data_IF_603442752648
#
_entry.id   IF_603442752648
#
_cell.length_a   1.000
_cell.length_b   1.000
_cell.length_c   1.000
_cell.angle_alpha   90.00
_cell.angle_beta   90.00
_cell.angle_gamma   90.00
#
_symmetry.space_group_name_H-M   'P 1'
#
loop_
_entity.id
_entity.type
_entity.pdbx_description
1 polymer ?
#
# COMPACT_ATOMS: atom_id res chain seq x y z
N UNK A 1 -9.29 11.95 -7.05
CA UNK A 1 -8.85 10.46 -6.36
C UNK A 1 -9.17 11.07 -4.83
N UNK A 2 -9.41 9.71 -4.69
CA UNK A 2 -9.17 9.20 -2.75
C UNK A 2 -7.97 9.89 -2.22
N UNK A 3 -8.31 11.18 -0.89
CA UNK A 3 -7.55 11.54 -0.11
C UNK A 3 -7.06 10.27 0.52
N UNK A 4 -5.90 9.72 1.12
CA UNK A 4 -5.31 9.39 1.98
C UNK A 4 -6.29 8.09 2.91
N UNK A 5 -5.77 6.78 1.83
CA UNK A 5 -5.85 5.89 3.34
C UNK A 5 -4.71 5.41 3.91
N UNK A 6 -5.23 4.59 4.81
CA UNK A 6 -4.45 4.07 5.85
C UNK A 6 -2.90 2.96 5.19
N UNK A 7 -2.80 2.51 4.23
CA UNK A 7 -1.95 2.05 3.84
C UNK A 7 -2.14 2.56 2.31
N UNK A 8 -1.06 1.96 1.28
CA UNK A 8 -0.81 2.28 -0.19
C UNK A 8 -0.08 1.09 -0.40
N UNK A 9 -0.49 1.06 -1.98
CA UNK A 9 0.30 -0.08 -2.61
C UNK A 9 0.95 0.37 -3.65
N UNK A 10 0.93 -0.20 -4.47
CA UNK A 10 1.29 -0.41 -6.45
C UNK A 10 0.28 -1.30 -6.71
N UNK A 11 -0.19 -0.80 -8.44
CA UNK A 11 -1.02 -1.44 -9.41
C UNK A 11 -0.13 -2.40 -9.85
N UNK A 12 1.31 -2.19 -9.37
CA UNK A 12 2.88 -3.20 -10.32
C UNK A 12 3.16 -4.00 -9.32
N UNK A 13 2.93 -4.03 -8.08
CA UNK A 13 2.85 -5.10 -6.99
C UNK A 13 1.93 -5.49 -6.26
N UNK A 14 1.98 -6.70 -5.49
CA UNK A 14 1.17 -7.71 -4.30
C UNK A 14 1.71 -7.10 -3.40
N UNK A 15 2.09 -5.82 -3.30
CA UNK A 15 2.63 -5.04 -1.57
C UNK A 15 2.30 -4.30 -1.20
N UNK A 16 1.13 -3.95 -0.14
CA UNK A 16 1.19 -2.58 0.58
C UNK A 16 1.99 -2.49 1.98
N UNK A 17 2.05 -0.95 2.30
CA UNK A 17 3.14 0.08 2.82
C UNK A 17 2.39 0.81 4.02
N UNK A 18 3.14 1.23 4.90
CA UNK A 18 2.35 2.82 5.20
C UNK A 18 3.08 3.94 4.54
N UNK A 19 2.31 4.99 4.04
CA UNK A 19 2.64 6.32 3.75
C UNK A 19 3.88 6.34 3.59
N UNK A 20 4.42 6.39 5.02
CA UNK A 20 5.82 6.90 4.81
C UNK A 20 7.19 5.87 4.66
N UNK A 21 6.49 4.65 4.29
CA UNK A 21 7.33 3.56 4.23
C UNK A 21 8.16 4.31 2.56
N UNK A 22 9.62 3.83 2.58
CA UNK A 22 10.98 4.38 1.34
C UNK A 22 10.70 3.98 0.32
N UNK A 23 9.84 2.86 0.28
CA UNK A 23 9.32 2.30 -1.12
C UNK A 23 8.20 2.85 -1.90
N UNK A 24 7.36 3.57 -0.86
CA UNK A 24 6.02 4.85 -1.47
C UNK A 24 6.74 5.98 -2.23
N UNK A 25 7.87 6.58 -2.13
CA UNK A 25 8.59 7.19 -2.98
C UNK A 25 8.72 6.77 -4.11
N UNK A 26 9.33 5.46 -4.60
CA UNK A 26 9.38 5.06 -5.89
C UNK A 26 8.34 4.49 -6.55
N UNK A 27 6.91 4.64 -6.32
CA UNK A 27 6.05 4.21 -6.72
C UNK A 27 5.22 5.46 -7.83
N UNK A 28 5.71 5.25 -8.62
CA UNK A 28 5.20 6.22 -9.94
C UNK A 28 3.28 6.57 -9.47
N UNK A 29 2.75 7.80 -9.77
CA UNK A 29 1.98 8.45 -8.88
C UNK A 29 0.42 7.65 -9.89
N UNK A 30 0.25 7.12 -11.28
CA UNK A 30 -0.35 6.44 -11.66
C UNK A 30 -0.30 5.05 -11.40
N UNK A 31 0.59 4.51 -10.48
CA UNK A 31 0.51 3.21 -9.99
C UNK A 31 -0.10 3.03 -8.51
N UNK A 32 -0.17 4.46 -7.91
CA UNK A 32 -0.73 4.62 -6.26
C UNK A 32 -1.58 3.72 -6.08
N UNK A 33 -2.08 2.99 -5.33
CA UNK A 33 -3.27 2.53 -4.84
C UNK A 33 -3.52 2.81 -3.22
N UNK A 34 -4.51 3.05 -2.73
CA UNK A 34 -4.86 3.48 -1.19
C UNK A 34 -5.79 2.69 -0.63
N UNK A 35 -5.59 1.91 0.10
CA UNK A 35 -6.38 1.22 1.01
C UNK A 35 -6.97 1.44 2.07
N UNK A 36 -7.78 1.91 2.76
CA UNK A 36 -8.65 2.00 3.82
C UNK A 36 -8.40 1.48 5.31
N UNK A 37 -7.98 0.43 5.07
CA UNK A 37 -7.96 -1.03 6.26
C UNK A 37 -6.92 -2.12 5.83
N UNK A 38 -6.58 -3.07 6.45
CA UNK A 38 -5.87 -3.95 5.66
C UNK A 38 -6.41 -5.58 5.20
N UNK A 39 -7.58 -5.44 5.59
CA UNK A 39 -8.69 -6.19 5.44
C UNK A 39 -8.65 -6.04 3.55
N UNK A 40 -8.94 -4.66 3.41
CA UNK A 40 -8.97 -4.16 1.99
C UNK A 40 -7.91 -4.72 1.71
N UNK A 41 -6.89 -4.08 1.69
CA UNK A 41 -5.41 -4.68 1.14
C UNK A 41 -5.41 -5.97 0.60
N UNK A 42 -5.52 -7.07 2.07
CA UNK A 42 -6.38 -7.94 1.65
C UNK A 42 -6.65 -9.24 0.99
N UNK A 43 -8.45 -8.53 0.95
CA UNK A 43 -9.20 -8.62 0.13
C UNK A 43 -8.72 -8.25 -1.75
N UNK A 44 -7.88 -7.31 -2.04
CA UNK A 44 -7.70 -7.08 -3.17
C UNK A 44 -5.94 -7.98 -3.41
N UNK A 45 -5.56 -8.66 -2.36
CA UNK A 45 -4.82 -9.72 -2.66
C UNK A 45 -2.99 -9.31 -2.43
N UNK A 46 -2.89 -7.83 -1.95
CA UNK A 46 -2.02 -7.58 -1.10
C UNK A 46 -1.02 -8.33 0.36
N UNK A 47 0.14 -8.51 0.16
CA UNK A 47 0.95 -8.97 1.32
C UNK A 47 1.58 -7.64 2.08
N UNK A 48 1.60 -7.85 3.56
CA UNK A 48 2.20 -6.69 4.41
C UNK A 48 3.67 -6.57 3.91
N UNK A 49 4.08 -5.04 3.89
CA UNK A 49 5.84 -4.87 3.24
C UNK A 49 6.40 -5.37 4.31
N UNK A 50 7.39 -6.30 4.14
CA UNK A 50 8.45 -7.01 5.12
C UNK A 50 9.22 -5.53 5.83
N UNK A 51 9.98 -4.70 5.04
CA UNK A 51 10.61 -3.13 5.93
C UNK A 51 9.49 -2.44 6.36
N UNK A 52 8.45 -1.76 6.39
CA UNK A 52 7.78 -1.27 7.11
C UNK A 52 6.56 -1.52 8.14
N UNK A 53 6.79 -3.28 7.89
CA UNK A 53 5.90 -3.99 8.64
C UNK A 53 4.67 -3.57 9.00
N UNK A 54 3.81 -3.48 8.33
CA UNK A 54 2.20 -3.08 8.53
C UNK A 54 1.58 -4.47 8.76
N UNK A 55 0.44 -4.06 9.59
CA UNK A 55 -0.13 -5.10 10.45
C UNK A 55 -0.71 -6.33 9.16
N UNK A 56 -0.06 -7.83 9.21
CA UNK A 56 -0.45 -8.29 8.32
C UNK A 56 -1.40 -9.80 8.23
#
# INVERSE_FOLDING_TARGET
PPSSGKFVGSKKSDVYHYPNCRYVKMIKPENIIWFSSVEDAKAHGYRPCKVCKPPG
#
